data_IF_420480066118
#
_entry.id   IF_420480066118
#
_cell.length_a   1.000
_cell.length_b   1.000
_cell.length_c   1.000
_cell.angle_alpha   90.00
_cell.angle_beta   90.00
_cell.angle_gamma   90.00
#
_symmetry.space_group_name_H-M   'P 1'
#
loop_
_entity.id
_entity.type
_entity.pdbx_description
1 polymer ?
#
# COMPACT_ATOMS: atom_id res chain seq x y z
N UNK A 1 -38.82 -27.79 -34.75
CA UNK A 1 -37.82 -27.36 -35.44
C UNK A 1 -37.30 -26.49 -34.16
N UNK A 2 -36.80 -26.76 -33.02
CA UNK A 2 -36.82 -25.68 -31.95
C UNK A 2 -35.13 -24.85 -32.01
N UNK A 3 -35.46 -23.37 -32.21
CA UNK A 3 -34.23 -22.53 -31.89
C UNK A 3 -33.06 -22.87 -30.89
N UNK A 4 -31.73 -23.15 -30.92
CA UNK A 4 -31.16 -23.73 -30.51
C UNK A 4 -30.76 -22.06 -29.51
N UNK A 5 -31.14 -22.50 -27.95
CA UNK A 5 -30.79 -21.67 -26.80
C UNK A 5 -29.44 -20.96 -27.23
N UNK A 6 -29.74 -19.97 -27.41
CA UNK A 6 -27.90 -18.59 -27.26
C UNK A 6 -27.96 -18.45 -26.19
N UNK A 7 -26.94 -19.10 -25.38
CA UNK A 7 -26.25 -18.76 -24.40
C UNK A 7 -26.01 -17.38 -24.15
N UNK A 8 -27.53 -16.89 -23.36
CA UNK A 8 -27.54 -15.42 -22.97
C UNK A 8 -26.49 -15.14 -22.17
N UNK A 9 -25.72 -13.80 -22.95
CA UNK A 9 -24.54 -13.02 -22.62
C UNK A 9 -25.68 -12.29 -21.24
N UNK A 10 -24.98 -12.68 -19.75
CA UNK A 10 -25.22 -12.64 -18.30
C UNK A 10 -24.95 -10.97 -18.37
N UNK A 11 -25.91 -10.38 -18.35
CA UNK A 11 -26.11 -8.52 -18.66
C UNK A 11 -24.80 -8.11 -17.71
N UNK A 12 -23.85 -7.14 -18.31
CA UNK A 12 -22.95 -6.73 -17.89
C UNK A 12 -22.57 -5.90 -16.86
N UNK A 13 -23.90 -5.45 -15.90
CA UNK A 13 -23.67 -5.51 -14.59
C UNK A 13 -23.52 -5.83 -13.40
N UNK A 14 -24.27 -7.40 -13.76
CA UNK A 14 -23.97 -8.26 -12.47
C UNK A 14 -22.46 -9.08 -12.50
N UNK A 15 -21.61 -8.34 -13.23
CA UNK A 15 -20.07 -8.97 -13.56
C UNK A 15 -19.57 -7.99 -12.42
N UNK A 16 -19.36 -7.54 -12.39
CA UNK A 16 -18.71 -6.24 -11.38
C UNK A 16 -18.88 -6.50 -9.69
N UNK A 17 -19.57 -6.50 -9.40
CA UNK A 17 -20.42 -6.63 -8.24
C UNK A 17 -19.74 -8.35 -7.56
N UNK A 18 -19.85 -8.75 -8.28
CA UNK A 18 -19.70 -10.65 -8.41
C UNK A 18 -17.99 -10.13 -7.86
N UNK A 19 -17.50 -10.12 -9.47
CA UNK A 19 -15.77 -9.81 -9.31
C UNK A 19 -15.28 -9.34 -7.81
N UNK A 20 -15.69 -8.13 -7.92
CA UNK A 20 -15.52 -7.11 -6.64
C UNK A 20 -16.05 -8.02 -5.55
N UNK A 21 -17.27 -8.81 -5.03
CA UNK A 21 -17.64 -9.56 -3.84
C UNK A 21 -16.37 -10.76 -3.64
N UNK A 22 -15.87 -11.36 -4.48
CA UNK A 22 -15.06 -12.39 -4.63
C UNK A 22 -13.66 -12.08 -4.30
N UNK A 23 -13.03 -11.12 -5.24
CA UNK A 23 -12.01 -10.42 -4.87
C UNK A 23 -11.75 -10.07 -3.01
N UNK A 24 -11.97 -9.41 -2.52
CA UNK A 24 -12.55 -8.89 -1.54
C UNK A 24 -12.51 -9.77 -0.56
N UNK A 25 -13.56 -11.04 -0.86
CA UNK A 25 -13.43 -12.22 0.04
C UNK A 25 -12.17 -13.09 0.24
N UNK A 26 -12.06 -13.41 -1.29
CA UNK A 26 -10.05 -13.73 -1.04
C UNK A 26 -9.17 -13.35 -0.25
N UNK A 27 -8.83 -11.68 -0.30
CA UNK A 27 -8.37 -11.25 0.17
C UNK A 27 -8.57 -11.33 1.97
N UNK A 28 -9.80 -11.41 2.45
CA UNK A 28 -9.76 -11.13 3.90
C UNK A 28 -9.97 -12.78 4.40
N UNK A 29 -9.69 -13.64 3.77
CA UNK A 29 -9.98 -15.18 3.99
C UNK A 29 -7.90 -16.05 3.82
N UNK A 30 -7.34 -14.67 3.69
CA UNK A 30 -5.74 -15.01 3.90
C UNK A 30 -5.48 -14.46 5.27
N UNK A 31 -5.36 -15.78 6.57
CA UNK A 31 -4.86 -15.87 7.31
C UNK A 31 -3.99 -15.25 8.03
N UNK A 32 -3.28 -15.62 6.78
CA UNK A 32 -1.20 -14.78 6.97
C UNK A 32 -1.14 -13.47 7.20
N UNK A 33 -2.49 -13.01 6.42
CA UNK A 33 -2.40 -11.41 6.10
C UNK A 33 -3.27 -11.01 7.92
N UNK A 34 -3.71 -11.82 7.68
CA UNK A 34 -5.13 -11.34 9.50
C UNK A 34 -4.18 -11.58 10.37
N UNK A 35 -3.09 -12.42 10.64
CA UNK A 35 -2.06 -12.91 12.11
C UNK A 35 -1.22 -11.31 11.68
N UNK A 36 -0.43 -11.40 10.46
CA UNK A 36 0.40 -10.35 10.17
C UNK A 36 -0.06 -8.96 11.05
N UNK A 37 -1.17 -8.58 10.50
CA UNK A 37 -1.81 -7.48 11.01
C UNK A 37 -2.16 -7.06 12.42
N UNK A 38 -2.40 -8.30 13.13
CA UNK A 38 -2.96 -8.04 14.29
C UNK A 38 -1.78 -8.34 15.05
N UNK A 39 -0.59 -8.89 14.50
CA UNK A 39 0.07 -9.04 15.67
C UNK A 39 1.47 -8.10 15.23
N UNK A 40 1.81 -8.24 14.52
CA UNK A 40 2.95 -7.31 13.66
C UNK A 40 3.04 -6.04 13.89
N UNK A 41 2.19 -5.65 13.78
CA UNK A 41 1.41 -3.90 14.06
C UNK A 41 1.86 -3.89 15.33
N UNK A 42 1.20 -4.43 16.39
CA UNK A 42 1.59 -3.92 17.66
C UNK A 42 2.60 -3.98 18.44
N UNK A 43 3.19 -5.04 17.79
CA UNK A 43 4.63 -5.60 18.64
C UNK A 43 5.53 -4.62 18.04
N UNK A 44 5.45 -4.38 16.50
CA UNK A 44 6.29 -3.65 15.97
C UNK A 44 6.40 -2.13 16.75
N UNK A 45 5.07 -1.67 17.01
CA UNK A 45 4.89 -0.19 17.91
C UNK A 45 5.74 -0.37 19.37
N UNK A 46 5.48 -1.38 19.66
CA UNK A 46 6.04 -1.88 21.45
C UNK A 46 7.23 -1.78 21.03
N UNK A 47 7.80 -2.33 20.14
CA UNK A 47 9.45 -2.30 19.65
C UNK A 47 9.89 -1.15 19.70
N UNK A 48 9.60 -0.14 18.99
CA UNK A 48 9.20 1.26 18.42
C UNK A 48 9.50 2.32 19.17
N UNK A 49 8.43 1.68 20.30
CA UNK A 49 7.99 2.63 21.62
C UNK A 49 9.24 2.85 22.60
N UNK A 50 10.02 1.56 22.59
CA UNK A 50 10.48 0.68 23.77
C UNK A 50 11.96 1.35 23.31
N UNK A 51 12.21 1.27 21.88
CA UNK A 51 13.49 1.91 21.28
C UNK A 51 13.39 3.22 21.52
N UNK A 52 12.75 4.13 21.49
CA UNK A 52 12.35 5.55 21.17
C UNK A 52 12.95 6.05 22.41
N UNK A 53 14.09 7.27 21.74
CA UNK A 53 14.18 8.43 22.84
C UNK A 53 13.45 9.56 23.02
N UNK A 54 13.29 10.18 24.12
CA UNK A 54 12.34 10.98 24.01
C UNK A 54 13.09 12.47 23.56
N UNK A 55 14.18 12.24 22.86
CA UNK A 55 15.35 13.07 22.54
C UNK A 55 14.26 14.11 21.20
N UNK A 56 14.21 15.26 21.47
CA UNK A 56 13.59 16.28 20.45
C UNK A 56 14.75 16.00 19.05
N UNK A 57 14.11 16.08 17.85
CA UNK A 57 15.13 15.80 17.40
C UNK A 57 13.96 17.06 15.81
N UNK A 58 14.96 17.42 15.02
CA UNK A 58 14.67 18.46 13.91
C UNK A 58 14.33 17.81 12.44
N UNK A 59 12.89 17.62 12.24
CA UNK A 59 12.16 17.44 11.19
C UNK A 59 12.04 18.17 10.33
N UNK A 60 12.76 18.59 9.13
CA UNK A 60 12.70 19.64 7.99
C UNK A 60 11.00 19.21 7.26
N UNK A 61 10.56 20.10 7.22
CA UNK A 61 9.21 20.57 6.27
C UNK A 61 9.71 20.86 5.00
N UNK A 62 9.26 20.09 3.69
CA UNK A 62 9.89 20.69 2.64
C UNK A 62 9.21 21.71 1.69
N UNK A 63 7.80 21.65 1.91
CA UNK A 63 6.75 22.80 1.36
C UNK A 63 7.04 24.35 2.18
N UNK A 64 7.35 24.17 3.40
CA UNK A 64 7.26 25.52 3.92
C UNK A 64 8.81 25.67 4.03
N UNK A 65 9.75 24.68 4.21
CA UNK A 65 11.31 25.09 4.43
C UNK A 65 11.01 25.35 6.31
N UNK A 66 10.18 25.38 6.97
CA UNK A 66 9.90 25.10 8.67
C UNK A 66 10.97 23.60 9.44
N UNK A 67 11.80 24.01 10.11
CA UNK A 67 12.75 22.62 10.76
C UNK A 67 11.26 22.83 12.56
N UNK A 68 10.62 21.39 12.38
CA UNK A 68 9.84 21.28 13.51
C UNK A 68 10.58 20.53 14.72
N UNK A 69 10.56 21.06 15.49
CA UNK A 69 11.19 20.23 16.84
C UNK A 69 10.44 19.67 17.36
N UNK A 70 10.74 17.96 16.94
CA UNK A 70 9.35 17.32 17.36
C UNK A 70 10.28 15.94 18.81
N UNK A 71 9.16 15.59 18.88
CA UNK A 71 9.64 14.53 20.21
C UNK A 71 10.11 13.14 19.15
N UNK A 72 10.84 12.91 19.32
CA UNK A 72 11.61 11.83 18.30
C UNK A 72 10.82 10.41 18.58
N UNK A 73 10.15 9.78 19.69
CA UNK A 73 9.20 8.68 20.10
C UNK A 73 7.92 8.98 18.93
N UNK A 74 7.37 10.50 19.10
CA UNK A 74 6.16 10.14 18.25
C UNK A 74 6.39 10.26 16.71
N UNK A 75 7.67 10.79 16.87
CA UNK A 75 8.05 10.62 14.90
C UNK A 75 8.29 9.33 14.42
N UNK A 76 8.96 8.35 15.32
CA UNK A 76 9.03 7.16 15.01
C UNK A 76 8.35 6.32 15.39
N UNK A 77 6.74 6.36 15.79
CA UNK A 77 6.32 5.94 16.28
C UNK A 77 5.13 6.03 14.72
N UNK A 78 5.21 6.94 14.17
CA UNK A 78 4.89 7.50 12.43
C UNK A 78 5.52 6.62 11.54
N UNK A 79 7.10 6.77 11.81
CA UNK A 79 7.75 5.83 11.23
C UNK A 79 7.20 4.39 10.91
N UNK A 80 7.42 3.64 12.24
CA UNK A 80 6.98 2.74 12.38
C UNK A 80 5.47 2.34 12.14
N UNK A 81 4.27 2.96 11.75
CA UNK A 81 3.76 2.95 11.25
C UNK A 81 3.28 2.48 9.67
N UNK A 82 4.30 3.70 9.19
CA UNK A 82 4.40 3.62 7.92
C UNK A 82 5.08 2.35 7.41
N UNK A 83 6.35 1.58 7.86
CA UNK A 83 6.74 0.33 8.23
C UNK A 83 5.91 -0.58 8.21
N UNK A 84 4.75 -0.70 9.15
CA UNK A 84 3.96 -2.17 9.16
C UNK A 84 3.43 -1.77 7.96
N UNK A 85 2.61 -0.84 7.26
CA UNK A 85 1.20 -0.73 6.66
C UNK A 85 2.60 -0.70 4.89
N UNK A 86 3.67 -0.25 4.40
CA UNK A 86 4.34 -1.04 3.86
C UNK A 86 4.70 -2.08 3.09
N UNK A 87 5.13 -2.82 4.54
CA UNK A 87 5.17 -4.56 4.22
C UNK A 87 4.33 -5.31 4.68
N UNK A 88 2.70 -5.01 5.00
CA UNK A 88 1.97 -6.00 5.21
C UNK A 88 1.00 -5.65 3.92
N UNK A 89 0.81 -4.53 3.27
CA UNK A 89 0.13 -3.82 1.98
C UNK A 89 0.71 -4.58 0.72
N UNK A 90 2.08 -4.41 0.94
CA UNK A 90 2.78 -4.54 -0.17
C UNK A 90 2.98 -6.57 -0.01
N UNK A 91 3.02 -7.18 0.63
CA UNK A 91 2.90 -8.77 0.97
C UNK A 91 1.59 -9.14 0.40
N UNK A 92 0.37 -8.69 1.33
CA UNK A 92 -0.87 -8.97 0.87
C UNK A 92 -1.40 -9.10 -0.14
N UNK A 93 -1.21 -7.93 -1.04
CA UNK A 93 -1.39 -7.60 -2.11
C UNK A 93 -0.30 -8.59 -3.79
N UNK A 94 0.59 -8.73 -3.62
CA UNK A 94 1.55 -9.57 -4.08
C UNK A 94 1.07 -10.78 -4.12
N UNK A 95 1.29 -11.54 -2.62
CA UNK A 95 0.42 -13.10 -2.72
C UNK A 95 -0.79 -12.63 -3.18
N UNK A 96 -2.19 -12.07 -3.08
CA UNK A 96 -3.25 -12.22 -3.86
C UNK A 96 -3.28 -12.32 -5.42
N UNK A 97 -1.83 -11.40 -5.61
CA UNK A 97 -1.82 -11.39 -7.69
C UNK A 97 -1.20 -12.86 -7.83
N UNK A 98 -0.36 -13.10 -7.14
CA UNK A 98 0.41 -14.47 -7.30
C UNK A 98 -0.79 -15.75 -7.09
N UNK A 99 -1.59 -15.63 -6.40
CA UNK A 99 -1.97 -17.09 -6.27
C UNK A 99 -3.53 -16.71 -7.39
N UNK A 100 -3.96 -15.70 -8.03
CA UNK A 100 -5.13 -14.62 -8.67
C UNK A 100 -4.31 -15.40 -9.90
N UNK A 101 -3.36 -15.16 -10.62
CA UNK A 101 -2.49 -15.28 -11.97
C UNK A 101 -3.00 -16.18 -13.10
N UNK A 102 -3.38 -17.49 -12.65
CA UNK A 102 -3.14 -18.82 -13.05
C UNK A 102 -5.40 -18.46 -13.29
N UNK A 103 -5.69 -18.23 -12.13
CA UNK A 103 -7.42 -18.27 -12.40
C UNK A 103 -7.42 -17.67 -13.16
N UNK A 104 -7.22 -16.12 -12.63
CA UNK A 104 -7.64 -15.11 -14.10
C UNK A 104 -7.19 -15.63 -15.34
N UNK A 105 -6.33 -16.08 -15.79
CA UNK A 105 -6.54 -16.39 -17.46
C UNK A 105 -7.34 -17.41 -17.73
N UNK A 106 -7.89 -18.34 -16.69
CA UNK A 106 -9.15 -19.02 -17.09
C UNK A 106 -10.49 -18.55 -16.94
N UNK A 107 -10.41 -17.02 -16.44
CA UNK A 107 -11.38 -16.40 -16.59
C UNK A 107 -11.45 -15.29 -17.96
N UNK A 108 -10.78 -15.10 -18.08
CA UNK A 108 -10.19 -14.30 -19.35
C UNK A 108 -10.71 -15.47 -20.63
N UNK A 109 -10.13 -16.38 -20.77
CA UNK A 109 -10.57 -17.66 -21.85
C UNK A 109 -12.09 -17.99 -21.79
N UNK A 110 -12.79 -17.88 -20.68
CA UNK A 110 -14.26 -18.47 -20.46
C UNK A 110 -14.70 -16.83 -21.13
N UNK A 111 -14.21 -16.15 -21.57
CA UNK A 111 -15.03 -14.82 -22.27
C UNK A 111 -15.62 -13.60 -21.52
N UNK A 112 -14.42 -13.49 -20.10
CA UNK A 112 -14.97 -12.67 -19.08
C UNK A 112 -14.04 -11.42 -19.37
N UNK A 113 -14.56 -10.19 -19.62
CA UNK A 113 -13.71 -9.19 -19.74
C UNK A 113 -12.73 -8.35 -18.57
N UNK A 114 -11.44 -8.55 -19.55
CA UNK A 114 -10.34 -8.01 -19.15
C UNK A 114 -10.34 -6.87 -18.35
N UNK A 115 -11.68 -6.16 -18.69
CA UNK A 115 -11.46 -4.21 -17.89
C UNK A 115 -11.71 -4.77 -16.54
N UNK A 116 -12.90 -5.30 -16.65
CA UNK A 116 -13.98 -5.72 -15.58
C UNK A 116 -13.33 -6.19 -14.29
N UNK A 117 -12.31 -7.50 -14.67
CA UNK A 117 -11.37 -8.08 -13.51
C UNK A 117 -10.30 -7.28 -12.99
N UNK A 118 -9.72 -6.13 -14.03
CA UNK A 118 -8.78 -5.45 -13.47
C UNK A 118 -9.63 -4.48 -12.65
N UNK A 119 -10.12 -3.74 -13.38
CA UNK A 119 -11.18 -2.81 -12.40
C UNK A 119 -11.63 -3.06 -10.27
N UNK A 120 -12.20 -4.46 -10.56
CA UNK A 120 -12.90 -4.63 -9.62
C UNK A 120 -11.75 -5.58 -8.41
N UNK A 121 -10.38 -5.77 -9.13
CA UNK A 121 -9.02 -6.32 -8.28
C UNK A 121 -8.40 -4.81 -7.76
N UNK A 122 -8.30 -4.12 -8.81
CA UNK A 122 -7.65 -2.53 -8.13
C UNK A 122 -8.83 -2.55 -7.11
N UNK A 123 -10.01 -1.92 -6.98
CA UNK A 123 -10.76 -1.36 -5.98
C UNK A 123 -10.89 -2.20 -4.81
N UNK A 124 -10.67 -3.91 -5.10
CA UNK A 124 -10.74 -4.56 -4.23
C UNK A 124 -9.04 -4.62 -3.00
N UNK A 125 -7.97 -4.02 -3.93
CA UNK A 125 -6.61 -4.14 -3.38
C UNK A 125 -6.80 -2.70 -2.68
N UNK A 126 -7.58 -1.74 -3.02
CA UNK A 126 -7.97 -0.51 -2.82
C UNK A 126 -7.98 -0.40 -1.36
N UNK A 127 -9.60 -1.10 -1.50
CA UNK A 127 -10.28 -1.00 -0.05
C UNK A 127 -9.08 -2.09 1.41
N UNK A 128 -8.62 -2.75 0.73
CA UNK A 128 -7.76 -3.95 1.59
C UNK A 128 -6.48 -3.19 2.54
N UNK A 129 -5.99 -2.42 1.18
CA UNK A 129 -4.94 -1.11 1.86
C UNK A 129 -5.51 0.34 2.84
N UNK A 130 -6.42 0.67 2.71
CA UNK A 130 -7.27 1.75 3.08
C UNK A 130 -7.87 0.96 4.79
N UNK A 131 -8.04 -0.45 4.29
CA UNK A 131 -8.19 -0.87 5.95
C UNK A 131 -7.17 -1.52 6.97
N UNK A 132 -6.26 -1.71 6.28
CA UNK A 132 -4.47 -2.12 6.86
C UNK A 132 -4.14 -0.34 7.77
N UNK A 133 -4.63 0.38 6.37
CA UNK A 133 -3.74 1.93 6.90
C UNK A 133 -4.73 2.41 8.25
N UNK A 134 -5.91 2.02 7.89
CA UNK A 134 -6.81 2.44 9.06
C UNK A 134 -6.37 1.82 10.57
N UNK A 135 -6.50 0.29 10.53
CA UNK A 135 -5.98 -0.42 11.61
C UNK A 135 -4.87 0.25 12.33
N UNK A 136 -3.39 0.65 11.20
CA UNK A 136 -2.62 0.91 11.60
C UNK A 136 -2.79 2.63 12.78
N UNK A 137 -3.36 2.92 12.04
CA UNK A 137 -3.51 4.59 12.62
C UNK A 137 -4.23 4.55 13.53
N UNK A 138 -5.59 3.22 13.77
CA UNK A 138 -5.96 3.10 15.39
C UNK A 138 -5.06 2.68 16.31
N UNK A 139 -3.93 1.40 15.85
CA UNK A 139 -3.26 1.01 16.96
C UNK A 139 -2.23 2.45 17.33
N UNK A 140 -1.90 3.25 16.68
CA UNK A 140 -0.68 4.36 16.88
C UNK A 140 -1.59 5.00 18.56
N UNK A 141 -2.87 5.05 18.78
CA UNK A 141 -3.65 5.82 19.94
C UNK A 141 -3.41 5.47 20.98
N UNK A 142 -3.09 4.03 20.92
CA UNK A 142 -2.29 3.11 22.30
C UNK A 142 -1.03 3.85 22.65
N UNK A 143 -0.50 4.00 21.87
CA UNK A 143 1.04 4.91 22.19
C UNK A 143 1.01 6.04 22.48
N UNK A 144 0.25 6.85 21.62
CA UNK A 144 -0.04 8.49 21.39
C UNK A 144 -1.19 8.73 20.81
N UNK A 145 -1.75 9.72 21.05
CA UNK A 145 -2.87 10.85 20.94
C UNK A 145 -2.62 12.26 20.40
N UNK A 146 -2.54 11.90 19.39
CA UNK A 146 -2.03 13.02 18.26
C UNK A 146 -3.80 14.04 18.27
N UNK A 147 -3.17 15.15 18.12
CA UNK A 147 -5.11 15.75 17.83
C UNK A 147 -5.58 15.15 16.77
N UNK A 148 -6.85 15.43 16.60
CA UNK A 148 -8.13 14.84 15.73
C UNK A 148 -7.44 15.58 14.39
N UNK A 149 -7.10 16.53 13.92
CA UNK A 149 -6.61 16.99 13.22
C UNK A 149 -5.24 16.14 12.07
N UNK A 150 -4.71 16.06 13.21
CA UNK A 150 -3.31 15.25 13.37
C UNK A 150 -3.06 13.89 12.94
N UNK A 151 -4.50 13.19 13.92
CA UNK A 151 -4.64 11.66 13.17
C UNK A 151 -5.10 11.45 11.78
N UNK A 152 -6.04 12.02 11.47
CA UNK A 152 -6.35 11.98 10.31
C UNK A 152 -5.10 12.27 8.89
N UNK A 153 -4.17 12.95 9.54
CA UNK A 153 -3.14 13.37 8.71
C UNK A 153 -2.39 12.32 8.40
N UNK A 154 -1.67 11.49 9.94
CA UNK A 154 -1.33 10.27 9.81
C UNK A 154 -2.16 8.62 9.07
N UNK A 155 -3.41 9.10 9.43
CA UNK A 155 -4.36 7.84 8.13
C UNK A 155 -4.17 8.56 7.31
N UNK A 156 -4.03 9.54 6.68
CA UNK A 156 -4.20 9.61 5.44
C UNK A 156 -2.74 9.38 4.62
N UNK A 157 -1.75 9.82 5.51
CA UNK A 157 -0.47 9.27 4.95
C UNK A 157 -0.30 7.95 5.01
N UNK A 158 -0.52 6.74 5.76
CA UNK A 158 -0.82 5.45 6.18
C UNK A 158 -1.16 4.87 4.88
N UNK A 159 -2.77 5.56 4.77
CA UNK A 159 -3.42 4.58 3.28
C UNK A 159 -2.81 5.46 1.82
N UNK A 160 -2.26 6.75 1.80
CA UNK A 160 -1.85 6.56 0.53
C UNK A 160 -0.05 5.43 0.33
N UNK A 161 0.62 5.59 1.51
CA UNK A 161 1.60 4.63 1.52
C UNK A 161 1.45 3.32 0.77
N UNK A 162 -0.15 2.90 2.21
CA UNK A 162 -0.77 1.53 1.47
C UNK A 162 -0.98 1.30 0.56
N UNK A 163 -1.71 2.16 -0.34
CA UNK A 163 -1.59 1.96 -2.44
C UNK A 163 -0.53 2.03 -2.51
N UNK A 164 0.65 2.66 -2.48
CA UNK A 164 1.56 2.77 -3.11
C UNK A 164 2.50 1.28 -3.12
N UNK A 165 2.52 0.86 -1.59
CA UNK A 165 3.44 -0.78 -1.76
C UNK A 165 2.23 -1.53 -2.05
N UNK A 166 1.21 -1.49 -1.92
CA UNK A 166 -0.06 -2.35 -2.40
C UNK A 166 0.41 -2.25 -4.05
N UNK A 167 0.56 -1.35 -4.82
CA UNK A 167 0.81 -0.96 -6.32
C UNK A 167 2.13 -1.65 -6.48
N UNK A 168 3.09 -1.48 -5.84
CA UNK A 168 4.42 -2.05 -5.89
C UNK A 168 4.20 -3.76 -5.84
N UNK A 169 3.63 -4.47 -4.70
CA UNK A 169 3.00 -5.71 -4.33
C UNK A 169 2.49 -6.53 -6.01
N UNK A 170 1.19 -5.85 -6.68
CA UNK A 170 0.93 -5.81 -7.54
C UNK A 170 1.88 -5.96 -8.79
N UNK A 171 2.48 -4.76 -8.98
CA UNK A 171 4.03 -4.90 -10.20
C UNK A 171 4.80 -5.90 -9.70
N UNK A 172 5.35 -6.43 -8.97
CA UNK A 172 6.14 -7.15 -7.97
C UNK A 172 5.49 -8.48 -8.33
N UNK A 173 4.38 -8.75 -7.80
CA UNK A 173 3.83 -10.24 -8.20
C UNK A 173 3.59 -10.48 -9.36
N UNK A 174 3.65 -9.48 -10.23
CA UNK A 174 3.19 -9.96 -12.24
C UNK A 174 4.94 -10.37 -12.73
N UNK A 175 5.90 -9.47 -12.01
CA UNK A 175 7.20 -9.86 -12.36
C UNK A 175 7.97 -10.61 -11.97
N UNK A 176 8.11 -10.96 -10.40
CA UNK A 176 8.83 -11.82 -10.21
C UNK A 176 8.30 -13.68 -10.07
N UNK A 177 9.13 -14.63 -10.68
CA UNK A 177 8.76 -15.52 -10.53
C UNK A 177 9.05 -16.47 -9.11
N UNK A 178 9.75 -16.19 -7.96
CA UNK A 178 9.82 -16.88 -6.66
C UNK A 178 9.35 -16.06 -5.90
N UNK A 179 8.70 -16.74 -4.84
CA UNK A 179 7.13 -15.69 -3.30
C UNK A 179 8.72 -15.55 -2.92
N UNK A 180 9.53 -15.60 -2.46
CA UNK A 180 10.76 -15.35 -1.73
C UNK A 180 11.36 -14.05 -2.15
N UNK A 181 11.73 -13.80 -3.26
CA UNK A 181 12.21 -12.80 -3.87
C UNK A 181 11.41 -11.46 -3.88
N UNK A 182 10.28 -11.83 -3.79
CA UNK A 182 9.15 -10.46 -3.82
C UNK A 182 8.81 -10.41 -2.23
N UNK A 183 8.89 -10.94 -1.45
CA UNK A 183 8.84 -10.53 -0.11
C UNK A 183 10.14 -10.01 0.40
N UNK A 184 11.58 -10.32 -0.54
CA UNK A 184 12.31 -9.85 0.24
C UNK A 184 12.23 -8.67 -0.08
N UNK A 185 12.12 -8.12 -1.72
CA UNK A 185 11.92 -7.16 -2.60
C UNK A 185 11.10 -5.95 -1.59
N UNK A 186 10.06 -7.17 -1.06
CA UNK A 186 8.94 -5.80 -0.45
C UNK A 186 9.76 -5.35 1.08
N UNK A 187 9.98 -6.09 1.80
CA UNK A 187 10.48 -5.76 2.98
C UNK A 187 11.79 -5.14 3.22
N UNK A 188 12.96 -5.09 1.80
CA UNK A 188 13.85 -4.94 2.21
C UNK A 188 13.60 -2.97 1.85
N UNK A 189 12.92 -2.79 0.45
CA UNK A 189 12.77 -1.84 -0.27
C UNK A 189 11.54 -1.46 0.55
N UNK A 190 10.77 -1.71 1.53
CA UNK A 190 9.83 -0.70 2.42
C UNK A 190 10.55 -0.36 4.03
N UNK A 191 11.23 -1.43 4.38
CA UNK A 191 12.73 -0.84 5.41
C UNK A 191 12.86 -0.06 5.28
N UNK A 192 14.45 0.03 3.84
CA UNK A 192 14.75 0.99 3.52
C UNK A 192 14.49 2.11 3.26
N UNK A 193 13.26 2.57 2.30
CA UNK A 193 12.32 3.48 2.28
C UNK A 193 11.98 4.30 3.37
N UNK A 194 11.82 3.56 4.01
CA UNK A 194 10.74 4.06 5.73
C UNK A 194 11.81 4.67 6.50
N UNK A 195 12.76 3.60 6.86
CA UNK A 195 14.11 3.74 7.81
C UNK A 195 15.09 5.49 7.19
N UNK A 196 14.71 5.63 5.58
CA UNK A 196 15.72 6.68 5.82
C UNK A 196 15.01 7.86 5.57
N UNK A 197 13.71 8.06 5.81
CA UNK A 197 12.88 9.34 6.17
C UNK A 197 12.93 9.55 7.57
N UNK A 198 13.21 8.62 8.63
CA UNK A 198 13.41 9.41 10.25
C UNK A 198 14.90 9.99 10.64
N UNK A 199 14.59 10.89 10.65
CA UNK A 199 15.93 11.67 11.37
C UNK A 199 16.79 11.02 12.61
N UNK A 200 15.60 10.10 13.37
CA UNK A 200 16.63 9.52 14.67
C UNK A 200 16.81 8.33 13.59
N UNK A 201 16.92 7.53 12.79
CA UNK A 201 17.59 6.38 12.27
C UNK A 201 18.52 7.13 10.96
N UNK A 202 18.49 7.98 10.56
CA UNK A 202 19.73 8.39 9.40
C UNK A 202 19.96 9.88 9.74
N UNK A 203 21.02 10.35 10.07
CA UNK A 203 20.75 11.84 10.13
C UNK A 203 20.78 12.46 8.82
N UNK A 204 21.06 11.90 7.73
CA UNK A 204 20.59 13.02 6.42
C UNK A 204 18.93 12.54 6.13
N UNK A 205 18.14 12.51 6.72
CA UNK A 205 16.71 12.41 6.01
C UNK A 205 16.24 13.69 6.13
N UNK A 206 17.05 14.70 6.24
CA UNK A 206 16.78 16.10 6.16
C UNK A 206 17.49 16.67 4.86
N UNK A 207 18.04 15.47 3.76
CA UNK A 207 18.44 16.02 2.68
C UNK A 207 17.41 15.92 1.33
N UNK A 208 17.45 16.30 -0.21
CA UNK A 208 17.26 16.52 -1.12
C UNK A 208 16.64 15.65 -1.53
N UNK A 209 17.68 14.59 -1.52
CA UNK A 209 17.54 13.09 -2.31
C UNK A 209 16.47 12.67 -2.18
N UNK A 210 15.78 12.29 -0.82
CA UNK A 210 14.82 11.47 -0.22
C UNK A 210 13.63 11.94 -0.80
N UNK A 211 13.37 13.45 -1.02
CA UNK A 211 12.43 13.35 -1.83
C UNK A 211 11.63 12.46 -2.86
N UNK A 212 12.47 11.65 -3.35
CA UNK A 212 12.56 10.70 -4.76
C UNK A 212 12.29 9.38 -4.30
N UNK A 213 11.70 9.12 -3.19
CA UNK A 213 11.63 7.89 -2.24
C UNK A 213 10.11 8.41 -1.98
N UNK A 214 9.23 6.62 -2.45
CA UNK A 214 7.45 6.62 -1.94
C UNK A 214 7.32 7.20 -0.61
N UNK A 215 7.78 6.96 0.13
CA UNK A 215 7.71 7.37 2.03
C UNK A 215 8.13 8.33 2.01
N UNK A 216 8.31 9.57 1.09
CA UNK A 216 8.63 11.20 1.51
C UNK A 216 7.39 11.81 1.85
N UNK A 217 6.34 11.78 0.51
CA UNK A 217 5.66 12.25 0.42
C UNK A 217 4.54 12.27 1.96
N UNK A 218 3.94 10.67 1.97
CA UNK A 218 3.13 10.05 3.06
C UNK A 218 3.89 10.57 4.32
N UNK A 219 5.11 10.79 4.78
CA UNK A 219 6.15 10.92 5.88
C UNK A 219 5.58 12.39 5.87
N UNK A 220 5.87 13.06 4.84
CA UNK A 220 6.04 14.92 5.47
C UNK A 220 4.18 15.31 5.40
N UNK A 221 3.34 14.41 4.49
CA UNK A 221 1.76 15.21 5.06
C UNK A 221 2.11 14.35 6.98
N UNK A 222 1.80 13.10 7.25
CA UNK A 222 1.76 12.31 8.51
C UNK A 222 2.12 13.42 9.40
N UNK A 223 3.48 13.78 9.25
CA UNK A 223 4.51 14.43 9.96
C UNK A 223 4.01 15.87 10.68
N UNK A 224 4.01 16.92 9.07
CA UNK A 224 3.29 18.45 9.15
C UNK A 224 2.11 18.34 9.48
N UNK A 225 0.58 17.55 9.59
CA UNK A 225 -0.46 17.44 10.17
C UNK A 225 -0.62 17.19 11.68
N UNK A 226 0.58 16.09 12.15
CA UNK A 226 0.80 15.51 13.09
C UNK A 226 1.42 16.86 14.59
N UNK A 227 2.52 17.51 13.77
CA UNK A 227 3.52 18.20 14.51
C UNK A 227 2.95 19.70 13.50
N UNK A 228 2.77 19.77 12.45
CA UNK A 228 2.84 21.05 12.36
C UNK A 228 1.67 21.79 12.34
N UNK A 229 0.25 20.69 12.71
CA UNK A 229 -0.83 21.18 11.71
C UNK A 229 -0.99 22.16 10.41
N UNK A 230 -0.28 21.78 9.55
CA UNK A 230 -0.32 22.08 7.94
C UNK A 230 -0.52 21.19 7.18
N UNK A 231 -1.41 20.97 6.16
CA UNK A 231 -2.06 20.03 5.66
C UNK A 231 -1.23 20.32 4.08
N UNK A 232 -0.28 19.31 4.09
CA UNK A 232 0.91 19.92 2.87
C UNK A 232 0.76 18.66 1.34
N UNK A 233 -0.72 18.75 0.76
CA UNK A 233 -0.99 18.21 0.12
C UNK A 233 -0.72 17.83 -1.19
N UNK A 234 0.10 19.01 -1.65
CA UNK A 234 1.03 18.47 -2.33
C UNK A 234 2.09 16.79 -2.37
N UNK A 235 2.67 16.66 -1.25
CA UNK A 235 3.48 15.77 -0.79
C UNK A 235 2.54 14.48 -0.76
N UNK A 236 1.04 14.74 -0.30
CA UNK A 236 0.29 13.33 -0.35
C UNK A 236 0.47 12.76 -1.76
N UNK A 237 -0.07 13.68 -2.93
CA UNK A 237 -0.21 14.22 -4.09
C UNK A 237 1.22 13.38 -4.97
N UNK A 238 2.22 13.18 -4.50
CA UNK A 238 3.49 12.99 -5.09
C UNK A 238 3.63 11.25 -4.70
N UNK A 239 2.85 11.23 -3.27
CA UNK A 239 3.02 9.25 -3.10
C UNK A 239 1.70 8.79 -3.79
N UNK A 240 0.73 9.58 -4.13
CA UNK A 240 -0.21 8.98 -5.61
C UNK A 240 0.06 8.80 -6.80
N UNK A 241 1.24 9.94 -7.24
CA UNK A 241 1.91 9.54 -8.44
C UNK A 241 2.63 8.37 -8.02
N UNK A 242 3.57 7.68 -7.49
CA UNK A 242 3.95 6.45 -7.22
C UNK A 242 3.11 5.55 -7.11
N UNK A 243 1.98 5.69 -6.27
CA UNK A 243 0.78 4.59 -6.71
C UNK A 243 0.36 4.63 -8.65
N UNK A 244 0.34 5.66 -9.07
CA UNK A 244 -0.03 5.87 -10.12
C UNK A 244 0.90 5.08 -11.09
N UNK A 245 2.26 5.57 -11.04
CA UNK A 245 3.27 4.69 -11.70
C UNK A 245 3.93 2.84 -11.55
N UNK A 246 3.62 2.81 -10.47
CA UNK A 246 3.89 0.99 -10.09
C UNK A 246 2.35 0.33 -10.33
N UNK A 247 0.61 1.07 -10.48
CA UNK A 247 -0.07 0.75 -11.22
C UNK A 247 0.13 0.43 -12.58
N UNK A 248 0.55 1.60 -13.11
CA UNK A 248 0.05 1.85 -14.65
C UNK A 248 1.51 0.62 -15.18
N UNK A 249 2.88 0.39 -14.62
CA UNK A 249 3.31 -0.68 -15.42
C UNK A 249 3.05 -1.89 -14.49
N UNK A 250 2.50 -2.22 -13.55
CA UNK A 250 2.20 -3.61 -13.49
C UNK A 250 0.98 -3.88 -14.34
N UNK A 251 -0.07 -3.54 -14.77
CA UNK A 251 -0.90 -3.25 -15.18
C UNK A 251 -0.46 -3.60 -16.87
N UNK A 252 0.20 -2.92 -17.39
CA UNK A 252 0.68 -3.06 -18.64
C UNK A 252 1.44 -4.45 -19.10
N UNK A 253 2.31 -4.91 -17.77
CA UNK A 253 2.89 -5.82 -17.57
C UNK A 253 1.45 -7.15 -17.60
N UNK A 254 0.72 -6.92 -17.01
CA UNK A 254 -0.06 -7.99 -16.59
C UNK A 254 -0.95 -8.01 -18.34
N UNK A 255 -0.91 -6.86 -18.94
CA UNK A 255 -1.86 -7.07 -19.98
C UNK A 255 -0.97 -7.97 -21.07
N UNK A 256 0.30 -7.60 -21.22
CA UNK A 256 1.43 -7.86 -22.36
C UNK A 256 1.29 -9.66 -22.05
N UNK A 257 1.24 -9.90 -20.94
CA UNK A 257 1.67 -11.35 -20.26
C UNK A 257 0.71 -12.39 -20.54
N UNK A 258 -0.81 -11.41 -20.75
CA UNK A 258 -2.28 -12.16 -20.89
C UNK A 258 -2.43 -12.43 -22.36
N UNK A 259 -1.58 -11.45 -23.22
CA UNK A 259 -1.93 -11.21 -24.82
C UNK A 259 -1.08 -12.14 -25.60
N UNK A 260 0.06 -12.40 -24.99
CA UNK A 260 1.20 -13.26 -26.15
C UNK A 260 0.77 -14.84 -26.29
N UNK A 261 -0.25 -15.50 -25.65
CA UNK A 261 -0.35 -16.59 -26.14
C UNK A 261 -1.51 -17.22 -26.90
N UNK A 262 -1.93 -15.98 -27.04
CA UNK A 262 -3.26 -16.28 -28.52
C UNK A 262 -2.85 -16.69 -29.97
N UNK A 263 -1.40 -16.11 -30.09
CA UNK A 263 -1.04 -16.14 -31.37
C UNK A 263 0.17 -17.19 -31.62
N UNK A 264 0.39 -18.31 -30.84
CA UNK A 264 0.93 -19.54 -31.27
C UNK A 264 -0.13 -20.69 -31.50
N UNK A 265 -1.01 -20.69 -32.50
CA UNK A 265 -1.64 -21.98 -32.68
C UNK A 265 -2.43 -21.44 -34.54
#
# INVERSE_FOLDING_TARGET
>A
MSAPDTPGLRPLYGQFPTALRFSVRDQTRNRLAALLLVLFVPVWYLVMDAMASGEVLDFKLYATGKVLHVDGGHLTLISAGLNSVTMIAGFVVFDAVRKALAFDRRLVFAGYRQSILIGAKTLAIAAVATAIALYTALAVLCFWRPTAGGWWAVFAGFAVIALTYGALGLLLGVLVKRDLEGFFLIIMGGLMDTFLQNPLGNPLANKPVLQWFPSFGPMQFAAGGAFGRTALWGHLALGLVWTAAFSAVGLVIFRVRTRNRTRTR
#
